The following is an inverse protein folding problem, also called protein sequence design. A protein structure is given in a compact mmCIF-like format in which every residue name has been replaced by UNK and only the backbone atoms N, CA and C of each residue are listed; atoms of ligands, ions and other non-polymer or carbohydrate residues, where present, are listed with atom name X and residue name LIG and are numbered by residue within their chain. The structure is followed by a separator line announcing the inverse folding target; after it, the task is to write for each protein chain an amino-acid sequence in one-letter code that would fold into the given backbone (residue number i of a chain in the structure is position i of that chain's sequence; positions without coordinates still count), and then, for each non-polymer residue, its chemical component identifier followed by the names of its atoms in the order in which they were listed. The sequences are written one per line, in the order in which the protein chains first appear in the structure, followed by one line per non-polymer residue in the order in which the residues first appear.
data_IF_302356462161
#
_entry.id   IF_302356462161
#
_cell.length_a   1.000
_cell.length_b   1.000
_cell.length_c   1.000
_cell.angle_alpha   90.00
_cell.angle_beta   90.00
_cell.angle_gamma   90.00
#
_symmetry.space_group_name_H-M   'P 1'
#
loop_
_entity.id
_entity.type
_entity.pdbx_description
1 polymer ?
#
# COMPACT_ATOMS: atom_id res chain seq x y z
N UNK A 1 9.66 34.80 -31.97
CA UNK A 1 8.83 35.99 -31.20
C UNK A 1 8.77 36.16 -29.70
N UNK A 2 9.02 37.41 -29.72
CA UNK A 2 9.09 37.47 -28.10
C UNK A 2 8.19 38.19 -27.71
N UNK A 3 7.47 38.38 -26.74
CA UNK A 3 6.36 39.06 -25.87
C UNK A 3 6.32 38.56 -24.48
N UNK A 4 7.10 39.52 -23.70
CA UNK A 4 6.87 39.57 -23.04
C UNK A 4 5.60 40.98 -22.23
N UNK A 5 5.01 40.67 -21.04
CA UNK A 5 4.38 41.48 -20.16
C UNK A 5 4.19 41.24 -19.25
N UNK A 6 4.96 42.20 -18.41
CA UNK A 6 5.30 42.51 -16.78
C UNK A 6 3.48 43.75 -17.25
N UNK A 7 2.63 43.33 -15.70
CA UNK A 7 1.70 44.03 -14.83
C UNK A 7 2.37 44.16 -13.31
N UNK A 8 3.17 45.35 -12.71
CA UNK A 8 2.61 45.88 -11.44
C UNK A 8 1.34 45.84 -11.15
N UNK A 9 0.84 45.72 -10.14
CA UNK A 9 0.06 46.48 -9.42
C UNK A 9 0.11 46.84 -8.30
N UNK A 10 0.08 48.10 -7.77
CA UNK A 10 0.23 48.74 -6.17
C UNK A 10 -0.34 48.10 -5.09
N UNK A 11 0.99 48.60 -3.79
CA UNK A 11 0.36 48.45 -2.58
C UNK A 11 -0.90 49.13 -2.02
N UNK A 12 -1.56 48.76 -0.84
CA UNK A 12 -2.31 49.54 0.09
C UNK A 12 -1.69 49.07 1.22
N UNK A 13 -0.92 50.51 1.88
CA UNK A 13 -0.37 50.33 3.36
C UNK A 13 -1.64 50.85 4.35
N UNK A 14 -2.17 50.19 4.69
CA UNK A 14 -3.56 50.78 5.85
C UNK A 14 -2.42 50.27 7.83
N UNK A 15 -2.04 50.91 7.98
CA UNK A 15 -1.64 50.74 9.33
C UNK A 15 -2.92 51.37 10.14
N UNK A 16 -3.53 50.41 10.86
CA UNK A 16 -4.54 50.88 11.89
C UNK A 16 -3.72 49.95 13.19
N UNK A 17 -3.26 51.05 14.15
CA UNK A 17 -2.54 50.92 15.58
C UNK A 17 -3.80 50.57 16.40
N UNK A 18 -4.58 49.46 16.45
CA UNK A 18 -5.51 50.07 17.93
C UNK A 18 -5.19 48.31 18.80
N UNK A 19 -4.53 48.94 19.97
CA UNK A 19 -3.79 47.87 20.93
C UNK A 19 -4.87 48.02 22.29
N UNK A 20 -5.99 47.01 21.66
CA UNK A 20 -6.89 46.39 22.87
C UNK A 20 -5.81 45.20 23.59
N UNK A 21 -5.50 45.50 24.56
CA UNK A 21 -4.96 44.68 25.63
C UNK A 21 -6.33 44.04 25.72
N UNK A 22 -6.58 42.39 25.12
CA UNK A 22 -7.17 41.31 25.92
C UNK A 22 -6.44 40.74 26.71
N UNK A 23 -6.65 40.61 27.79
CA UNK A 23 -6.12 39.97 29.53
C UNK A 23 -7.04 38.73 28.67
N UNK A 24 -6.38 37.71 28.14
CA UNK A 24 -6.56 36.30 27.83
C UNK A 24 -6.36 35.82 29.68
N UNK A 25 -7.69 35.40 29.72
CA UNK A 25 -7.70 34.49 31.23
C UNK A 25 -7.27 33.29 30.59
N UNK A 26 -5.80 32.69 30.93
CA UNK A 26 -5.42 31.62 30.96
C UNK A 26 -6.33 30.53 31.95
N UNK A 27 -7.49 29.87 31.72
CA UNK A 27 -7.96 28.66 31.59
C UNK A 27 -7.10 27.50 31.44
N UNK A 28 -6.39 26.70 32.30
CA UNK A 28 -5.45 25.46 32.25
C UNK A 28 -6.63 24.35 31.13
N UNK A 29 -6.98 24.72 29.98
CA UNK A 29 -7.16 23.53 29.11
C UNK A 29 -7.10 21.90 29.49
N UNK A 30 -7.83 21.17 30.68
CA UNK A 30 -7.89 19.96 31.03
C UNK A 30 -7.37 19.21 29.89
N UNK A 31 -5.91 18.65 29.77
CA UNK A 31 -5.51 17.78 28.39
C UNK A 31 -6.21 17.12 28.40
N UNK A 32 -6.81 16.61 26.59
CA UNK A 32 -7.38 15.84 26.09
C UNK A 32 -6.80 14.56 26.62
N UNK A 33 -7.45 13.62 26.84
CA UNK A 33 -6.96 12.00 26.52
C UNK A 33 -7.19 11.39 25.69
N UNK A 34 -6.50 10.40 25.15
CA UNK A 34 -6.31 9.27 23.81
C UNK A 34 -8.01 9.28 24.13
N UNK A 35 -8.85 8.81 24.77
CA UNK A 35 -9.99 7.83 24.53
C UNK A 35 -10.82 9.12 24.29
N UNK A 36 -10.75 10.65 24.50
CA UNK A 36 -11.55 11.75 24.24
C UNK A 36 -11.32 11.94 22.83
N UNK A 37 -9.82 12.12 22.33
CA UNK A 37 -9.24 12.37 20.56
C UNK A 37 -10.61 10.95 19.76
N UNK A 38 -10.09 9.61 20.64
CA UNK A 38 -11.00 8.37 19.96
C UNK A 38 -12.40 8.67 19.65
N UNK A 39 -12.69 8.99 20.85
CA UNK A 39 -14.66 9.58 20.70
C UNK A 39 -14.52 10.45 19.61
N UNK A 40 -14.36 11.68 19.70
CA UNK A 40 -14.20 12.85 18.91
C UNK A 40 -14.28 12.18 17.85
N UNK A 41 -13.21 11.70 17.37
CA UNK A 41 -12.53 11.29 15.16
C UNK A 41 -13.95 10.01 15.07
N UNK A 42 -14.38 9.19 16.39
CA UNK A 42 -15.62 8.29 15.78
C UNK A 42 -17.12 9.58 15.51
N UNK A 43 -17.42 10.63 16.48
CA UNK A 43 -18.16 11.22 15.88
C UNK A 43 -17.93 11.78 14.64
N UNK A 44 -16.78 12.16 14.23
CA UNK A 44 -16.64 12.85 12.83
C UNK A 44 -16.62 11.52 11.92
N UNK A 45 -16.30 10.81 12.44
CA UNK A 45 -16.62 9.80 11.06
C UNK A 45 -18.06 9.51 11.22
N UNK A 46 -19.14 9.69 12.10
CA UNK A 46 -20.60 9.32 11.89
C UNK A 46 -21.19 10.42 11.27
N UNK A 47 -20.71 11.71 11.34
CA UNK A 47 -20.94 12.70 10.55
C UNK A 47 -20.44 12.47 8.67
N UNK A 48 -19.53 11.42 8.46
CA UNK A 48 -19.00 11.39 7.39
C UNK A 48 -17.76 12.58 6.83
N UNK A 49 -17.30 12.52 7.68
CA UNK A 49 -15.89 13.86 7.77
C UNK A 49 -14.76 12.62 8.18
N UNK A 50 -14.35 11.47 7.68
CA UNK A 50 -12.98 11.02 7.83
C UNK A 50 -11.78 11.94 7.69
N UNK A 51 -11.98 12.73 6.19
CA UNK A 51 -10.66 13.63 6.72
C UNK A 51 -10.45 13.97 8.37
N UNK A 52 -11.22 14.79 8.41
CA UNK A 52 -11.07 15.52 9.87
C UNK A 52 -10.90 14.29 10.75
N UNK A 53 -11.26 13.04 11.22
CA UNK A 53 -11.33 12.59 11.94
C UNK A 53 -9.87 11.63 11.76
N UNK A 54 -8.92 11.22 9.99
CA UNK A 54 -7.86 10.97 9.81
C UNK A 54 -7.03 11.86 10.73
N UNK A 55 -7.07 13.19 10.47
CA UNK A 55 -5.94 14.34 10.80
C UNK A 55 -6.26 14.21 12.34
N UNK A 56 -7.22 14.33 12.78
CA UNK A 56 -6.76 14.23 14.63
C UNK A 56 -6.49 13.35 15.35
N UNK A 57 -6.73 12.20 14.57
CA UNK A 57 -6.01 10.58 15.26
C UNK A 57 -4.57 10.94 14.96
N UNK A 58 -4.07 11.03 13.45
CA UNK A 58 -2.59 10.79 13.18
C UNK A 58 -1.88 12.23 14.22
N UNK A 59 -1.93 13.06 14.19
CA UNK A 59 -2.04 14.17 14.95
C UNK A 59 -1.74 14.10 16.59
N UNK A 60 -2.58 13.10 17.28
CA UNK A 60 -2.50 12.55 19.02
C UNK A 60 -1.18 11.50 18.49
N UNK A 61 -1.11 10.67 17.36
CA UNK A 61 -0.44 9.73 17.45
C UNK A 61 1.08 10.15 17.84
N UNK A 62 1.41 11.46 16.56
CA UNK A 62 2.60 12.42 16.82
C UNK A 62 2.65 12.77 17.97
N UNK A 63 1.72 13.29 18.43
CA UNK A 63 1.84 13.82 20.19
C UNK A 63 2.23 12.63 20.92
N UNK A 64 1.98 11.41 21.30
CA UNK A 64 2.23 10.42 22.01
C UNK A 64 3.70 9.44 21.84
N UNK A 65 3.61 9.86 20.56
CA UNK A 65 5.20 9.13 20.39
C UNK A 65 6.00 9.72 20.89
N UNK A 66 6.01 11.21 20.46
CA UNK A 66 6.90 11.92 21.05
C UNK A 66 7.20 12.10 22.61
N UNK A 67 5.93 11.55 23.65
CA UNK A 67 6.02 11.32 24.70
C UNK A 67 6.56 9.71 24.91
N UNK A 68 6.85 9.11 24.27
CA UNK A 68 6.97 8.01 24.10
C UNK A 68 6.10 6.85 24.86
N UNK A 69 4.73 7.05 24.75
CA UNK A 69 3.76 6.86 24.88
C UNK A 69 2.89 5.66 23.76
N UNK A 70 1.88 5.18 24.79
CA UNK A 70 1.17 3.61 24.10
C UNK A 70 -0.10 4.34 22.87
N UNK A 71 0.28 4.49 21.37
CA UNK A 71 0.24 4.72 20.43
C UNK A 71 -1.31 3.49 19.59
N UNK A 72 -1.40 2.26 20.60
CA UNK A 72 -2.07 1.47 19.85
C UNK A 72 -3.45 1.28 19.70
N UNK A 73 -4.41 2.02 20.83
CA UNK A 73 -5.89 2.60 20.86
C UNK A 73 -6.26 3.61 19.61
N UNK A 74 -5.02 4.05 19.42
CA UNK A 74 -4.81 5.75 18.99
C UNK A 74 -5.25 4.74 16.77
N UNK A 75 -4.13 3.98 17.07
CA UNK A 75 -3.50 3.46 15.50
C UNK A 75 -4.70 2.49 15.11
N UNK A 76 -5.26 2.00 16.02
CA UNK A 76 -6.78 0.68 16.06
C UNK A 76 -8.16 1.76 15.62
N UNK A 77 -8.25 2.73 15.86
CA UNK A 77 -9.43 4.03 16.18
C UNK A 77 -8.96 4.55 14.48
N UNK A 78 -7.42 4.79 14.24
CA UNK A 78 -7.18 5.31 12.75
C UNK A 78 -7.72 4.40 11.54
N UNK A 79 -6.95 3.00 12.16
CA UNK A 79 -7.55 2.34 11.22
C UNK A 79 -8.60 2.03 10.82
N UNK A 80 -9.75 1.98 12.18
CA UNK A 80 -11.47 1.47 11.50
C UNK A 80 -12.13 2.60 10.99
N UNK A 81 -11.52 3.80 11.50
CA UNK A 81 -12.43 5.34 10.63
C UNK A 81 -11.58 5.61 8.99
N UNK A 82 -10.37 5.31 8.97
CA UNK A 82 -10.06 5.00 7.01
C UNK A 82 -10.51 4.15 6.43
N UNK A 83 -10.68 2.83 6.91
CA UNK A 83 -11.02 1.67 5.99
C UNK A 83 -12.63 1.48 6.17
N UNK A 84 -13.43 2.06 6.94
CA UNK A 84 -15.17 1.61 7.55
C UNK A 84 -15.57 2.62 5.76
N UNK A 85 -16.57 1.67 5.49
CA UNK A 85 -17.44 2.26 4.34
C UNK A 85 -18.54 3.07 4.70
N UNK A 86 -18.76 3.82 4.23
CA UNK A 86 -19.85 4.95 4.68
C UNK A 86 -21.34 4.77 3.99
N UNK A 87 -21.32 4.23 2.89
CA UNK A 87 -22.19 3.64 1.92
C UNK A 87 -22.08 2.22 1.39
N UNK A 88 -23.18 1.40 1.61
CA UNK A 88 -23.82 0.26 0.88
C UNK A 88 -22.99 -0.03 -0.50
N UNK A 89 -23.43 0.90 -1.01
CA UNK A 89 -22.83 1.04 -2.49
C UNK A 89 -22.01 1.19 -2.97
N UNK A 90 -21.44 2.08 -2.21
CA UNK A 90 -19.65 1.81 -2.43
C UNK A 90 -18.63 0.35 -2.54
N UNK A 91 -19.45 -0.28 -1.16
CA UNK A 91 -19.01 -1.78 -0.55
C UNK A 91 -19.49 -2.43 -1.75
N UNK A 92 -20.75 -2.68 -2.26
CA UNK A 92 -20.99 -2.89 -3.26
C UNK A 92 -19.90 -3.44 -4.71
N UNK A 93 -19.66 -1.77 -5.02
CA UNK A 93 -19.23 -1.84 -6.58
C UNK A 93 -17.38 -2.07 -6.06
N UNK A 94 -17.13 -2.05 -4.98
CA UNK A 94 -15.77 -2.25 -4.44
C UNK A 94 -15.82 -4.38 -4.38
N UNK A 95 -17.06 -5.19 -4.20
CA UNK A 95 -17.05 -6.40 -4.14
C UNK A 95 -17.42 -7.07 -5.22
N UNK A 96 -17.64 -6.04 -6.42
CA UNK A 96 -17.95 -7.00 -7.35
C UNK A 96 -16.97 -6.38 -8.19
N UNK A 97 -16.06 -5.33 -7.85
CA UNK A 97 -14.40 -4.72 -8.76
C UNK A 97 -13.38 -6.17 -8.47
N UNK A 98 -13.63 -6.70 -7.27
CA UNK A 98 -12.39 -7.84 -6.84
C UNK A 98 -12.75 -8.97 -7.32
N UNK A 99 -14.25 -8.94 -7.74
CA UNK A 99 -14.57 -10.44 -7.99
C UNK A 99 -14.64 -10.81 -9.63
N UNK A 100 -14.37 -9.71 -10.26
CA UNK A 100 -14.08 -9.15 -11.54
C UNK A 100 -12.51 -9.14 -12.04
N UNK A 101 -11.70 -8.57 -11.03
CA UNK A 101 -10.39 -8.37 -10.88
C UNK A 101 -9.66 -9.62 -12.13
N UNK A 102 -9.68 -10.55 -11.57
CA UNK A 102 -9.32 -12.10 -12.51
C UNK A 102 -9.78 -11.97 -13.69
N UNK A 103 -11.02 -11.72 -14.28
CA UNK A 103 -11.69 -12.55 -15.13
C UNK A 103 -11.82 -11.47 -16.30
N UNK A 104 -12.30 -10.36 -15.59
CA UNK A 104 -12.13 -9.10 -16.84
C UNK A 104 -12.00 -8.01 -16.26
N UNK A 105 -10.44 -7.41 -16.37
CA UNK A 105 -9.94 -6.55 -15.46
C UNK A 105 -9.98 -4.94 -16.14
N UNK A 106 -10.93 -4.59 -16.92
CA UNK A 106 -11.68 -4.03 -17.69
C UNK A 106 -12.42 -3.30 -16.98
N UNK A 107 -13.81 -4.11 -16.74
CA UNK A 107 -14.82 -3.78 -16.31
C UNK A 107 -14.65 -4.00 -14.16
N UNK A 108 -13.66 -4.84 -13.79
CA UNK A 108 -13.38 -4.72 -13.02
C UNK A 108 -12.96 -3.10 -11.97
N UNK A 109 -12.24 -2.60 -13.35
CA UNK A 109 -11.76 -0.98 -12.91
C UNK A 109 -12.52 -0.17 -13.42
N UNK A 110 -13.88 -0.16 -14.12
CA UNK A 110 -15.13 0.46 -13.95
C UNK A 110 -15.30 0.59 -12.46
N UNK A 111 -16.03 -0.82 -12.46
CA UNK A 111 -16.61 -0.82 -10.83
C UNK A 111 -15.65 -0.44 -9.55
N UNK A 112 -14.51 -0.37 -9.69
CA UNK A 112 -13.48 0.45 -8.59
C UNK A 112 -13.61 1.83 -8.75
N UNK A 113 -13.56 2.76 -10.04
CA UNK A 113 -14.02 4.12 -10.35
C UNK A 113 -14.99 4.53 -9.81
N UNK A 114 -16.63 3.66 -10.05
CA UNK A 114 -17.57 3.87 -9.32
C UNK A 114 -17.23 3.93 -7.83
N UNK A 115 -16.97 2.86 -7.02
CA UNK A 115 -16.77 2.93 -5.40
C UNK A 115 -16.02 4.56 -5.29
N UNK A 116 -15.13 4.87 -5.43
CA UNK A 116 -14.11 5.72 -5.43
C UNK A 116 -14.70 6.90 -5.52
N UNK A 117 -15.98 7.32 -6.68
CA UNK A 117 -16.58 8.64 -6.80
C UNK A 117 -17.67 8.50 -5.74
N UNK A 118 -17.69 7.20 -5.01
CA UNK A 118 -18.76 7.56 -3.99
C UNK A 118 -17.97 7.93 -2.41
N UNK A 119 -16.89 7.28 -2.23
CA UNK A 119 -15.64 7.44 -1.19
C UNK A 119 -14.73 7.34 -1.54
N UNK A 120 -14.01 8.86 -1.77
CA UNK A 120 -12.92 8.78 -2.53
C UNK A 120 -11.92 9.07 -1.51
N UNK A 121 -11.84 8.63 -0.04
CA UNK A 121 -11.01 9.03 0.75
C UNK A 121 -10.94 7.43 1.96
N UNK A 122 -11.77 6.97 1.13
CA UNK A 122 -11.36 5.74 1.80
C UNK A 122 -10.77 4.47 1.57
N UNK A 123 -9.36 4.31 2.44
CA UNK A 123 -8.15 3.56 2.04
C UNK A 123 -8.62 2.00 1.56
N UNK A 124 -9.35 1.15 1.76
CA UNK A 124 -9.42 0.37 1.25
C UNK A 124 -9.51 0.18 -0.31
N UNK A 125 -10.58 1.67 -1.12
CA UNK A 125 -10.21 2.28 -2.39
C UNK A 125 -9.87 2.57 -2.62
N UNK A 126 -8.76 3.12 -1.91
CA UNK A 126 -7.67 3.67 -2.06
C UNK A 126 -6.39 2.79 -2.60
N UNK A 127 -6.03 1.84 -1.51
CA UNK A 127 -5.17 0.57 -1.32
C UNK A 127 -5.45 -0.63 -3.05
N UNK A 128 -6.45 -0.91 -2.90
CA UNK A 128 -6.75 -1.45 -4.52
C UNK A 128 -6.92 -1.03 -5.80
N UNK A 129 -7.27 0.43 -6.09
CA UNK A 129 -6.79 1.22 -6.75
C UNK A 129 -5.70 1.37 -7.49
N UNK A 130 -4.35 1.20 -6.37
CA UNK A 130 -2.99 1.67 -6.80
C UNK A 130 -2.53 0.12 -7.07
N UNK A 131 -3.31 -0.93 -6.71
CA UNK A 131 -2.76 -2.21 -6.58
C UNK A 131 -3.15 -2.31 -8.04
N UNK A 132 -3.95 -1.95 -8.19
CA UNK A 132 -4.50 -2.20 -10.20
C UNK A 132 -3.33 -1.17 -10.72
N UNK A 133 -3.28 -0.14 -10.63
CA UNK A 133 -2.25 0.87 -11.35
C UNK A 133 -0.62 0.28 -11.10
N UNK A 134 -0.15 -0.39 -10.04
CA UNK A 134 1.05 -0.89 -10.59
C UNK A 134 0.88 -2.19 -10.88
N UNK A 135 -0.20 -2.99 -11.43
CA UNK A 135 -0.52 -4.30 -11.84
C UNK A 135 -0.48 -4.00 -13.16
N UNK A 136 -0.71 -2.47 -13.55
CA UNK A 136 -0.84 -2.26 -15.38
C UNK A 136 0.14 -1.62 -15.50
N UNK A 137 1.14 -1.94 -14.37
CA UNK A 137 2.86 -1.55 -14.91
C UNK A 137 3.04 0.12 -14.66
N UNK A 138 1.80 0.81 -14.00
CA UNK A 138 2.08 2.35 -13.87
C UNK A 138 2.48 2.74 -12.80
N UNK A 139 3.90 2.10 -12.47
CA UNK A 139 4.46 2.17 -11.19
C UNK A 139 4.93 3.29 -10.48
N UNK A 140 5.35 4.57 -11.53
CA UNK A 140 5.61 6.22 -10.80
C UNK A 140 4.16 6.76 -10.59
N UNK A 141 2.90 6.65 -11.51
CA UNK A 141 2.29 7.32 -11.37
C UNK A 141 1.41 6.55 -9.86
N UNK A 142 1.80 5.82 -9.66
CA UNK A 142 1.45 4.92 -8.63
C UNK A 142 1.63 5.22 -7.52
N UNK A 143 3.51 5.71 -7.53
CA UNK A 143 4.15 5.78 -6.35
C UNK A 143 4.11 7.58 -6.04
N UNK A 144 3.68 8.10 -6.68
CA UNK A 144 3.13 9.65 -6.35
C UNK A 144 1.70 10.05 -5.92
N UNK A 145 0.93 9.04 -6.54
CA UNK A 145 -0.60 8.61 -5.92
C UNK A 145 -0.04 8.57 -4.32
N UNK A 146 0.42 7.12 -3.79
CA UNK A 146 0.82 6.66 -2.87
C UNK A 146 1.49 7.66 -1.64
N UNK A 147 2.32 8.31 -2.26
CA UNK A 147 3.01 9.26 -1.56
C UNK A 147 2.57 10.62 -0.70
N UNK A 148 1.70 11.17 -1.69
CA UNK A 148 0.34 11.86 -1.64
C UNK A 148 -0.19 10.90 -0.04
N UNK A 149 -1.07 10.37 -0.47
CA UNK A 149 -1.96 9.88 0.83
C UNK A 149 -0.62 9.19 2.10
N UNK A 150 0.24 9.23 1.77
CA UNK A 150 1.40 8.86 2.73
C UNK A 150 1.41 9.96 3.99
N UNK A 151 1.07 11.16 3.21
CA UNK A 151 1.22 12.74 3.66
C UNK A 151 0.18 12.78 5.29
N UNK A 152 -0.80 11.94 4.59
CA UNK A 152 -2.36 12.33 4.90
C UNK A 152 -2.30 10.88 6.71
N UNK A 153 -1.98 9.58 6.06
CA UNK A 153 -1.81 8.05 6.87
C UNK A 153 -0.36 8.14 7.11
N UNK A 154 0.71 8.21 7.77
CA UNK A 154 2.18 7.69 7.72
C UNK A 154 2.38 6.11 8.52
N UNK A 155 0.82 6.09 9.23
CA UNK A 155 1.15 4.70 10.21
C UNK A 155 0.39 3.76 9.14
N UNK A 156 -0.19 3.55 8.11
CA UNK A 156 -0.55 2.63 7.61
C UNK A 156 0.16 1.93 6.84
N UNK A 157 -0.28 -0.11 7.00
CA UNK A 157 0.96 -0.86 6.96
C UNK A 157 0.88 -0.96 5.60
N UNK A 158 -0.77 -0.66 4.75
CA UNK A 158 -0.86 -0.74 3.51
C UNK A 158 -0.25 -0.19 2.34
N UNK A 159 -0.24 1.09 2.77
CA UNK A 159 0.19 2.24 2.24
C UNK A 159 2.07 2.04 2.29
N UNK A 160 2.63 1.73 3.30
CA UNK A 160 3.58 1.89 3.61
C UNK A 160 4.21 0.11 2.59
N UNK A 161 3.49 -1.01 2.55
CA UNK A 161 3.88 -1.97 1.65
C UNK A 161 3.86 -1.52 0.12
N UNK A 162 2.41 -0.64 -0.41
CA UNK A 162 2.23 -0.15 -1.64
C UNK A 162 3.55 0.29 -1.86
N UNK A 163 3.84 1.69 -1.04
CA UNK A 163 5.08 2.45 -1.45
C UNK A 163 6.66 1.54 -2.01
N UNK A 164 6.23 0.39 -1.10
CA UNK A 164 7.37 -0.44 -0.90
C UNK A 164 7.71 -1.29 -2.79
N UNK A 165 6.68 -1.75 -2.83
CA UNK A 165 5.98 -2.42 -4.41
C UNK A 165 6.54 -1.80 -4.95
N UNK A 166 6.51 -0.20 -5.21
CA UNK A 166 5.96 0.54 -6.35
C UNK A 166 7.85 1.28 -6.34
N UNK A 167 8.47 1.96 -5.66
CA UNK A 167 9.74 1.44 -5.79
C UNK A 167 10.60 0.65 -5.95
N UNK A 168 10.20 -0.73 -5.72
CA UNK A 168 10.78 -2.28 -6.09
C UNK A 168 10.26 -2.63 -7.83
N UNK A 169 9.02 -1.87 -8.00
CA UNK A 169 8.83 -2.20 -9.68
C UNK A 169 9.85 -0.70 -10.76
N UNK A 170 10.49 0.08 -9.76
CA UNK A 170 10.87 1.19 -10.52
C UNK A 170 12.53 0.78 -10.16
N UNK A 171 12.87 -0.07 -9.49
CA UNK A 171 13.89 -0.53 -9.16
C UNK A 171 14.51 0.69 -8.32
N UNK A 172 14.17 1.06 -7.27
CA UNK A 172 14.25 2.14 -6.53
C UNK A 172 14.95 1.53 -5.51
N UNK A 173 15.74 0.54 -5.17
CA UNK A 173 15.79 0.03 -3.83
C UNK A 173 16.29 0.88 -2.64
N UNK A 174 17.18 1.71 -2.83
CA UNK A 174 17.70 2.35 -1.53
C UNK A 174 16.32 3.21 -1.15
N UNK A 175 15.53 3.71 -1.91
CA UNK A 175 14.22 4.52 -1.24
C UNK A 175 13.45 3.05 -0.40
N UNK A 176 13.21 1.52 -1.04
CA UNK A 176 12.94 0.86 -0.68
C UNK A 176 13.39 0.55 0.65
N UNK A 177 14.84 0.70 0.77
CA UNK A 177 15.22 0.03 1.87
C UNK A 177 14.66 1.15 3.22
N UNK A 178 14.52 2.66 2.63
CA UNK A 178 14.73 3.58 3.83
C UNK A 178 13.04 3.08 4.22
N UNK A 179 12.39 2.91 3.33
CA UNK A 179 10.51 2.69 3.21
C UNK A 179 10.30 1.51 4.37
N UNK A 180 11.26 0.36 4.31
CA UNK A 180 11.21 -0.41 5.24
C UNK A 180 11.83 -0.24 6.19
N UNK A 181 12.62 0.07 6.86
CA UNK A 181 12.93 0.36 8.42
C UNK A 181 11.58 1.81 8.70
N UNK A 182 10.98 1.93 8.19
CA UNK A 182 9.83 2.55 8.90
C UNK A 182 9.18 1.69 10.20
N UNK A 183 9.15 0.81 9.65
CA UNK A 183 8.55 -0.04 10.52
C UNK A 183 9.11 -1.55 10.88
N UNK A 184 8.37 -2.76 11.76
CA UNK A 184 8.83 -3.78 11.82
C UNK A 184 8.43 -5.07 11.24
N UNK A 185 8.93 -5.33 9.65
CA UNK A 185 8.27 -6.13 8.34
C UNK A 185 8.62 -7.52 9.55
N UNK A 186 9.46 -8.25 10.06
CA UNK A 186 8.82 -9.32 10.48
C UNK A 186 7.43 -9.37 11.42
N UNK A 187 7.03 -8.63 12.55
CA UNK A 187 5.71 -8.37 12.95
C UNK A 187 4.41 -7.98 12.37
N UNK A 188 4.74 -7.25 10.91
CA UNK A 188 3.62 -7.09 10.13
C UNK A 188 2.57 -8.68 10.06
N UNK A 189 1.24 -8.06 9.69
CA UNK A 189 0.64 -8.84 9.02
C UNK A 189 0.73 -8.84 7.88
N UNK A 190 1.40 -8.60 6.97
CA UNK A 190 1.89 -8.60 5.66
C UNK A 190 3.41 -9.06 5.75
N UNK A 191 3.62 -10.03 6.71
CA UNK A 191 5.37 -10.26 6.38
C UNK A 191 5.79 -11.03 5.16
N UNK A 192 4.80 -11.91 4.87
CA UNK A 192 4.99 -12.57 3.22
C UNK A 192 4.99 -11.83 2.07
N UNK A 193 4.08 -10.86 2.08
CA UNK A 193 4.62 -9.89 1.06
C UNK A 193 5.65 -9.07 1.03
N UNK A 194 6.68 -8.82 2.15
CA UNK A 194 7.52 -7.83 2.53
C UNK A 194 8.84 -9.06 2.44
N UNK A 195 8.68 -10.11 2.62
CA UNK A 195 9.62 -11.45 2.25
C UNK A 195 9.65 -11.29 0.44
N UNK A 196 8.65 -11.64 0.26
CA UNK A 196 8.89 -11.13 -1.77
C UNK A 196 9.87 -10.36 -2.10
N UNK A 197 9.27 -8.85 -1.84
CA UNK A 197 10.52 -7.85 -2.07
C UNK A 197 11.34 -8.15 -1.66
N UNK A 198 11.92 -8.48 -0.34
CA UNK A 198 13.57 -8.92 0.03
C UNK A 198 14.08 -10.26 -0.69
N UNK A 199 13.35 -10.70 -1.64
CA UNK A 199 13.78 -11.74 -2.51
C UNK A 199 14.32 -11.63 -3.66
N UNK A 200 13.34 -10.23 -4.13
CA UNK A 200 13.44 -9.46 -5.37
C UNK A 200 14.57 -8.87 -4.64
N UNK A 201 15.01 -7.92 -3.62
CA UNK A 201 15.83 -7.22 -3.61
C UNK A 201 17.67 -7.81 -3.89
N UNK A 202 17.48 -9.06 -3.26
CA UNK A 202 18.44 -9.89 -3.14
C UNK A 202 19.33 -10.60 -4.63
N UNK A 203 18.18 -10.64 -5.66
CA UNK A 203 18.13 -11.05 -6.70
C UNK A 203 18.97 -10.04 -7.79
N UNK A 204 18.38 -8.63 -7.41
CA UNK A 204 19.05 -7.15 -8.23
C UNK A 204 20.16 -7.14 -7.45
N UNK A 205 20.42 -7.40 -6.23
CA UNK A 205 22.21 -7.28 -5.36
C UNK A 205 23.12 -8.68 -5.71
N UNK A 206 22.79 -9.30 -6.72
CA UNK A 206 23.23 -10.60 -7.14
C UNK A 206 23.52 -11.67 -6.25
N UNK A 207 23.19 -11.58 -5.11
CA UNK A 207 23.42 -12.57 -3.69
C UNK A 207 22.28 -13.65 -3.90
N UNK A 208 22.23 -14.64 -4.60
CA UNK A 208 21.37 -15.63 -4.78
C UNK A 208 21.71 -16.34 -3.77
N UNK A 209 22.26 -16.85 -2.66
CA UNK A 209 23.10 -17.23 -1.44
C UNK A 209 21.72 -16.38 -0.66
N UNK A 210 21.97 -15.23 -0.16
CA UNK A 210 20.84 -14.65 0.62
C UNK A 210 19.09 -15.03 -0.21
N UNK A 211 19.06 -14.97 -2.05
CA UNK A 211 17.51 -15.48 -1.97
C UNK A 211 16.98 -16.66 -1.31
N UNK A 212 18.01 -17.51 -1.01
CA UNK A 212 17.45 -19.02 -0.75
C UNK A 212 17.17 -18.76 0.21
N UNK A 213 17.87 -18.61 1.49
CA UNK A 213 17.70 -18.10 2.83
C UNK A 213 16.16 -17.60 2.71
N UNK A 214 16.11 -16.18 2.15
CA UNK A 214 15.04 -15.87 1.82
C UNK A 214 13.48 -16.26 1.12
N UNK A 215 14.24 -17.09 0.37
CA UNK A 215 12.98 -18.63 0.23
C UNK A 215 12.64 -19.23 0.89
N UNK A 216 13.38 -20.07 1.77
CA UNK A 216 13.53 -20.95 3.38
C UNK A 216 12.60 -20.00 4.46
N UNK A 217 12.85 -18.85 4.63
CA UNK A 217 11.99 -17.96 5.29
C UNK A 217 10.36 -17.83 4.72
N UNK A 218 10.06 -17.66 3.79
CA UNK A 218 8.82 -17.29 3.28
C UNK A 218 8.54 -18.35 3.34
N UNK A 219 8.61 -19.28 3.19
CA UNK A 219 8.04 -21.00 3.26
C UNK A 219 7.67 -21.23 4.31
N UNK A 220 8.66 -21.02 5.74
CA UNK A 220 7.84 -21.11 6.73
C UNK A 220 7.04 -19.92 7.00
N UNK A 221 6.85 -18.88 6.22
CA UNK A 221 5.44 -17.79 6.67
C UNK A 221 4.42 -18.41 5.78
N UNK A 222 4.75 -19.06 4.88
CA UNK A 222 3.30 -19.37 4.09
C UNK A 222 3.74 -20.23 2.79
N UNK A 223 3.44 -21.76 3.10
CA UNK A 223 4.06 -22.83 2.52
C UNK A 223 3.13 -22.80 0.94
N UNK A 224 1.81 -22.26 1.18
CA UNK A 224 0.46 -22.45 0.21
C UNK A 224 0.86 -20.91 -0.75
N UNK A 225 1.54 -20.14 -0.59
CA UNK A 225 1.83 -18.99 -1.42
C UNK A 225 2.30 -18.84 -2.77
N UNK A 226 1.59 -18.47 -3.99
CA UNK A 226 1.80 -19.38 -5.02
C UNK A 226 3.17 -18.65 -5.48
N UNK A 227 3.32 -17.91 -5.36
CA UNK A 227 4.67 -17.14 -5.42
C UNK A 227 6.50 -17.73 -4.63
N UNK A 228 5.86 -18.67 -3.99
CA UNK A 228 6.78 -19.30 -3.25
C UNK A 228 7.58 -20.34 -4.67
N UNK A 229 6.65 -20.60 -5.34
CA UNK A 229 6.95 -21.72 -6.77
C UNK A 229 8.48 -21.39 -7.44
N UNK A 230 7.61 -19.94 -7.83
CA UNK A 230 7.99 -18.85 -9.00
C UNK A 230 9.89 -18.51 -8.41
N UNK A 231 9.84 -18.31 -6.92
CA UNK A 231 11.30 -17.89 -6.40
C UNK A 231 11.93 -18.89 -6.31
N UNK A 232 11.44 -20.61 -5.67
CA UNK A 232 12.10 -21.51 -5.75
C UNK A 232 12.74 -22.23 -7.21
N UNK A 233 11.88 -21.92 -8.38
CA UNK A 233 12.17 -22.36 -9.72
C UNK A 233 13.51 -20.55 -10.53
N UNK A 234 13.18 -19.96 -9.85
CA UNK A 234 13.88 -19.06 -10.10
C UNK A 234 15.63 -19.30 -9.06
N UNK A 235 15.89 -19.59 -8.61
CA UNK A 235 17.39 -20.10 -7.64
C UNK A 235 17.41 -21.93 -8.19
N UNK A 236 16.77 -22.46 -8.67
CA UNK A 236 16.98 -23.98 -9.38
C UNK A 236 17.98 -24.20 -10.37
N UNK A 237 18.15 -25.41 -10.35
CA UNK A 237 19.08 -25.58 -11.07
C UNK A 237 19.17 -26.89 -11.87
N UNK A 238 19.35 -27.70 -12.62
CA UNK A 238 19.11 -28.98 -13.27
C UNK A 238 17.70 -29.15 -13.27
N UNK A 239 17.84 -31.06 -12.77
CA UNK A 239 16.49 -31.68 -12.44
C UNK A 239 15.64 -31.03 -12.16
N UNK A 240 15.79 -30.10 -10.92
CA UNK A 240 14.54 -29.70 -10.19
C UNK A 240 13.85 -28.67 -10.23
N UNK A 241 14.29 -27.75 -11.48
CA UNK A 241 13.69 -26.37 -12.09
C UNK A 241 12.51 -26.94 -12.79
N UNK A 242 12.27 -27.66 -13.32
CA UNK A 242 11.12 -28.06 -14.75
C UNK A 242 10.18 -28.39 -13.54
N UNK A 243 9.80 -29.56 -12.21
CA UNK A 243 8.75 -29.71 -11.44
C UNK A 243 8.44 -28.60 -11.01
N UNK A 244 9.65 -27.56 -10.34
CA UNK A 244 9.08 -26.10 -10.23
C UNK A 244 8.61 -25.30 -10.62
N UNK A 245 8.96 -25.20 -12.36
CA UNK A 245 7.89 -24.28 -13.04
C UNK A 245 6.70 -25.10 -13.45
N UNK A 246 6.43 -26.50 -13.42
CA UNK A 246 4.89 -26.75 -13.65
C UNK A 246 4.61 -26.78 -12.53
N UNK A 247 4.63 -26.88 -11.48
CA UNK A 247 3.77 -26.58 -10.06
C UNK A 247 3.67 -24.75 -10.32
N UNK A 248 3.88 -23.75 -10.19
CA UNK A 248 4.24 -22.40 -10.51
C UNK A 248 3.04 -22.66 -11.40
N UNK A 249 3.10 -22.42 -12.54
CA UNK A 249 1.90 -22.20 -13.97
C UNK A 249 0.76 -23.26 -13.70
N UNK A 250 0.20 -24.45 -13.28
CA UNK A 250 -0.64 -25.13 -12.75
C UNK A 250 -0.99 -24.20 -11.57
N UNK A 251 -0.66 -23.81 -10.51
CA UNK A 251 -1.51 -23.16 -9.60
C UNK A 251 -1.61 -22.17 -9.79
N UNK A 252 -1.18 -21.31 -10.02
CA UNK A 252 -1.28 -19.60 -11.24
C UNK A 252 -2.81 -20.07 -12.18
N UNK A 253 -2.71 -20.90 -12.57
CA UNK A 253 -4.07 -21.02 -14.23
C UNK A 253 -5.16 -21.84 -13.34
N UNK A 254 -4.71 -22.72 -12.11
CA UNK A 254 -6.03 -23.00 -11.58
C UNK A 254 -5.93 -22.80 -9.70
N UNK A 255 -5.98 -21.00 -9.64
CA UNK A 255 -6.20 -20.79 -8.18
C UNK A 255 -7.40 -20.43 -8.16
N UNK A 256 -7.84 -20.74 -6.65
CA UNK A 256 -9.85 -20.49 -6.59
C UNK A 256 -9.80 -18.73 -6.81
N UNK A 257 -10.65 -18.27 -6.38
CA UNK A 257 -11.27 -17.39 -6.13
C UNK A 257 -10.73 -16.68 -4.70
N UNK A 258 -11.10 -17.75 -3.91
CA UNK A 258 -11.09 -17.20 -2.63
C UNK A 258 -9.52 -17.47 -2.08
N UNK A 259 -8.29 -18.01 -3.02
CA UNK A 259 -7.16 -17.99 -2.72
C UNK A 259 -6.43 -16.89 -3.21
N UNK A 260 -7.38 -16.43 -4.54
CA UNK A 260 -6.23 -14.91 -5.33
C UNK A 260 -7.17 -13.72 -4.30
N UNK A 261 -7.99 -13.57 -3.49
CA UNK A 261 -8.76 -13.09 -3.02
C UNK A 261 -7.07 -12.93 -1.59
N UNK A 262 -7.03 -13.89 -1.13
CA UNK A 262 -5.69 -14.18 0.17
C UNK A 262 -4.84 -13.26 0.13
N UNK A 263 -4.32 -13.62 -1.59
CA UNK A 263 -3.00 -12.92 -1.64
C UNK A 263 -3.30 -11.93 -2.73
N UNK A 264 -3.96 -10.94 -2.68
CA UNK A 264 -4.33 -10.09 -4.19
C UNK A 264 -3.35 -9.27 -3.77
N UNK A 265 -2.91 -8.91 -2.56
CA UNK A 265 -2.12 -7.82 -2.25
C UNK A 265 -0.77 -8.00 -2.70
N UNK A 266 -0.57 -8.59 -3.17
CA UNK A 266 0.69 -8.39 -4.03
C UNK A 266 0.27 -8.52 -5.30
N UNK A 267 1.32 -7.47 -5.97
CA UNK A 267 1.01 -6.67 -7.23
C UNK A 267 1.74 -7.71 -8.09
N UNK A 268 2.39 -8.78 -7.73
CA UNK A 268 3.31 -9.35 -8.81
C UNK A 268 2.97 -10.86 -8.79
N UNK A 269 1.68 -11.44 -8.42
CA UNK A 269 0.58 -12.50 -8.17
C UNK A 269 0.70 -13.21 -9.40
N UNK A 270 1.39 -14.18 -9.57
CA UNK A 270 0.81 -14.92 -11.25
C UNK A 270 1.75 -14.12 -12.59
N UNK A 271 1.72 -13.13 -12.75
CA UNK A 271 2.22 -12.15 -13.56
C UNK A 271 3.49 -12.70 -14.28
N UNK A 272 4.52 -13.82 -13.49
CA UNK A 272 5.38 -14.35 -13.96
C UNK A 272 5.55 -15.70 -14.97
N UNK A 273 3.79 -16.15 -15.32
CA UNK A 273 3.69 -17.34 -15.67
C UNK A 273 4.13 -17.27 -17.36
N UNK A 274 3.88 -16.34 -18.07
CA UNK A 274 4.58 -16.30 -19.65
C UNK A 274 6.08 -16.72 -19.27
N UNK A 275 6.47 -15.91 -18.47
CA UNK A 275 8.21 -16.09 -18.14
C UNK A 275 8.47 -17.36 -17.84
N UNK A 276 8.09 -17.99 -17.01
CA UNK A 276 7.80 -19.47 -16.86
C UNK A 276 7.69 -20.25 -17.61
N UNK A 277 7.02 -20.16 -18.76
CA UNK A 277 6.39 -20.99 -19.70
C UNK A 277 7.12 -20.98 -21.11
N UNK A 278 7.80 -19.77 -21.21
CA UNK A 278 8.74 -19.39 -22.36
C UNK A 278 10.39 -20.56 -21.97
N UNK A 279 10.75 -20.46 -20.71
CA UNK A 279 12.11 -21.03 -20.16
C UNK A 279 11.82 -22.28 -20.07
N UNK A 280 10.51 -22.66 -19.91
CA UNK A 280 9.90 -24.22 -20.15
C UNK A 280 10.01 -24.59 -20.71
N UNK A 281 9.89 -24.32 -22.33
CA UNK A 281 9.56 -24.91 -23.83
C UNK A 281 10.87 -24.90 -23.98
N UNK A 282 11.80 -23.68 -24.12
CA UNK A 282 13.07 -23.32 -24.62
C UNK A 282 14.06 -24.98 -23.73
N UNK A 283 13.96 -25.29 -22.81
CA UNK A 283 14.51 -26.39 -21.73
C UNK A 283 14.66 -27.73 -22.77
N UNK A 284 13.13 -27.97 -23.59
CA UNK A 284 12.68 -29.41 -23.63
C UNK A 284 13.08 -29.53 -24.91
N UNK A 285 13.53 -28.42 -25.77
CA UNK A 285 14.17 -28.72 -27.44
C UNK A 285 15.78 -28.77 -27.55
N UNK A 286 16.52 -28.95 -26.36
CA UNK A 286 17.95 -29.30 -26.55
C UNK A 286 18.19 -30.33 -26.21
N UNK A 287 17.55 -31.22 -26.14
CA UNK A 287 17.76 -32.73 -26.59
C UNK A 287 17.83 -33.74 -27.25
N UNK A 288 18.54 -32.89 -28.63
CA UNK A 288 18.76 -33.87 -30.41
C UNK A 288 20.10 -33.44 -30.22
#
# INVERSE_FOLDING_TARGET
MSVRRAALFCAALFFFQGSISVSAENKSKKAETSKDIIEKAYNLSLQKDRSQAINILVNAIKQENARKGDTTELKKALQQVSYLFYSDRAQQAYELALSLRRTDPGQALQKMNEAVRIESDNLTLFNEMQRMILIKGDCSGGLENISKERLQDPFDENLILLQAQAQGCLNQWEEYKKTRDLFDAKKSTLAKFWQALEIELAFYEKSPARAKDMIAALQKLDEKYPELHYWQWRVASGSDRPPLAQKYIKECKNMSATLYRQYMTDVNLCRRVAEVEAAAKSTNGTNE
#
